data_IF_324811757571
#
_entry.id   IF_324811757571
#
_cell.length_a   1.000
_cell.length_b   1.000
_cell.length_c   1.000
_cell.angle_alpha   90.00
_cell.angle_beta   90.00
_cell.angle_gamma   90.00
#
_symmetry.space_group_name_H-M   'P 1'
#
loop_
_entity.id
_entity.type
_entity.pdbx_description
1 polymer ?
#
# COMPACT_ATOMS: atom_id res chain seq x y z
N UNK A 1 -30.07 -64.34 -8.35
CA UNK A 1 -30.32 -63.42 -9.08
C UNK A 1 -30.50 -62.40 -8.48
N UNK A 2 -29.68 -61.25 -8.66
CA UNK A 2 -29.40 -59.85 -8.35
C UNK A 2 -30.50 -59.27 -9.02
N UNK A 3 -31.48 -58.46 -7.66
CA UNK A 3 -32.51 -57.79 -8.54
C UNK A 3 -31.79 -56.01 -8.94
N UNK A 4 -31.99 -55.55 -9.80
CA UNK A 4 -32.06 -54.49 -10.29
C UNK A 4 -32.73 -53.12 -10.80
N UNK A 5 -32.53 -52.11 -10.89
CA UNK A 5 -33.44 -50.99 -11.33
C UNK A 5 -34.38 -50.59 -9.65
N UNK A 6 -35.65 -50.56 -9.65
CA UNK A 6 -36.92 -50.30 -8.62
C UNK A 6 -36.66 -51.77 -7.67
N UNK A 7 -36.38 -52.92 -7.95
CA UNK A 7 -36.28 -53.88 -7.05
C UNK A 7 -34.72 -54.04 -6.68
N UNK A 8 -34.28 -53.52 -6.61
CA UNK A 8 -32.86 -53.54 -6.15
C UNK A 8 -33.10 -53.46 -4.36
N UNK A 9 -31.94 -53.96 -3.82
CA UNK A 9 -31.98 -53.83 -2.23
C UNK A 9 -30.79 -53.70 -1.98
N UNK A 10 -30.74 -52.95 -0.66
CA UNK A 10 -29.21 -52.76 0.50
C UNK A 10 -29.18 -53.17 1.44
N UNK A 11 -28.62 -52.80 2.42
CA UNK A 11 -28.21 -53.01 3.86
C UNK A 11 -28.36 -51.71 4.11
N UNK A 12 -28.80 -51.66 5.38
CA UNK A 12 -28.65 -50.48 5.77
C UNK A 12 -27.68 -50.01 7.10
N UNK A 13 -26.78 -49.65 7.02
CA UNK A 13 -25.05 -49.71 7.83
C UNK A 13 -25.53 -49.22 9.32
N UNK A 14 -26.76 -49.18 9.51
CA UNK A 14 -27.71 -49.11 10.99
C UNK A 14 -27.70 -50.30 11.84
N UNK A 15 -28.71 -50.87 10.99
CA UNK A 15 -29.43 -52.16 11.71
C UNK A 15 -28.97 -53.80 10.59
N UNK A 16 -27.96 -53.39 9.67
CA UNK A 16 -27.84 -54.63 9.07
C UNK A 16 -28.71 -55.46 7.96
N UNK A 17 -29.66 -54.76 8.10
CA UNK A 17 -31.28 -54.92 7.72
C UNK A 17 -31.38 -54.88 6.56
N UNK A 18 -32.38 -55.94 5.33
CA UNK A 18 -32.15 -55.50 3.50
C UNK A 18 -33.60 -54.88 3.79
N UNK A 19 -33.28 -53.71 3.17
CA UNK A 19 -34.33 -52.77 2.28
C UNK A 19 -33.87 -52.63 0.89
N UNK A 20 -35.46 -52.20 0.36
CA UNK A 20 -35.33 -51.68 -1.07
C UNK A 20 -34.23 -50.25 -1.13
N UNK A 21 -33.53 -50.50 -1.70
CA UNK A 21 -32.72 -49.60 -2.48
C UNK A 21 -33.49 -47.96 -2.49
N UNK A 22 -34.43 -47.64 -3.16
CA UNK A 22 -35.07 -46.61 -3.44
C UNK A 22 -35.65 -45.89 -1.80
N UNK A 23 -35.48 -46.57 -1.04
CA UNK A 23 -35.82 -46.18 0.87
C UNK A 23 -34.69 -45.87 1.31
N UNK A 24 -33.51 -45.92 0.95
CA UNK A 24 -32.03 -45.84 1.28
C UNK A 24 -32.06 -44.46 1.64
N UNK A 25 -31.70 -43.88 2.19
CA UNK A 25 -31.56 -42.26 2.29
C UNK A 25 -29.71 -42.08 3.33
N UNK A 26 -28.93 -40.91 2.76
CA UNK A 26 -27.61 -40.91 3.39
C UNK A 26 -28.00 -40.09 4.39
N UNK A 27 -27.93 -40.09 5.44
CA UNK A 27 -27.19 -39.76 6.92
C UNK A 27 -26.10 -38.79 6.38
N UNK A 28 -26.22 -37.47 7.73
CA UNK A 28 -24.84 -36.63 7.67
C UNK A 28 -23.60 -37.24 7.86
N UNK A 29 -23.45 -38.31 8.67
CA UNK A 29 -22.09 -39.07 8.95
C UNK A 29 -21.93 -40.01 7.87
N UNK A 30 -22.81 -40.18 6.72
CA UNK A 30 -22.07 -40.47 5.30
C UNK A 30 -23.05 -42.32 5.32
N UNK A 31 -23.21 -42.69 6.55
CA UNK A 31 -23.87 -43.82 6.58
C UNK A 31 -25.46 -43.90 5.59
N UNK A 32 -25.43 -44.83 4.99
CA UNK A 32 -26.64 -45.15 4.12
C UNK A 32 -27.99 -46.12 5.20
N UNK A 33 -28.87 -45.56 5.07
CA UNK A 33 -29.54 -46.06 6.32
C UNK A 33 -31.37 -45.85 5.21
N UNK A 34 -32.52 -46.54 6.29
CA UNK A 34 -33.27 -46.73 5.39
C UNK A 34 -34.14 -45.52 6.48
N UNK A 35 -35.32 -45.03 5.46
CA UNK A 35 -35.88 -43.72 5.50
C UNK A 35 -36.60 -43.91 7.28
N UNK A 36 -36.70 -45.08 7.98
CA UNK A 36 -37.35 -45.52 8.92
C UNK A 36 -36.54 -45.02 10.54
N UNK A 37 -35.20 -45.28 9.95
CA UNK A 37 -33.83 -45.74 10.89
C UNK A 37 -33.10 -44.32 10.46
N UNK A 38 -34.04 -43.43 9.58
CA UNK A 38 -32.96 -42.01 9.22
C UNK A 38 -33.01 -41.06 10.81
N UNK A 39 -31.63 -40.84 10.58
CA UNK A 39 -31.62 -39.88 12.10
C UNK A 39 -31.25 -38.29 11.42
N UNK A 40 -31.91 -37.51 11.89
CA UNK A 40 -31.11 -35.68 11.47
C UNK A 40 -30.04 -35.35 12.77
N UNK A 41 -29.36 -34.70 11.64
CA UNK A 41 -27.88 -34.10 12.37
C UNK A 41 -28.14 -33.33 13.78
N UNK A 42 -27.88 -33.29 15.13
CA UNK A 42 -28.14 -32.88 16.07
C UNK A 42 -27.33 -31.61 16.33
N UNK A 43 -28.77 -30.28 16.56
CA UNK A 43 -28.23 -29.01 16.20
C UNK A 43 -26.78 -28.72 17.05
N UNK A 44 -26.02 -29.48 18.31
CA UNK A 44 -25.55 -29.10 18.93
C UNK A 44 -23.84 -29.81 18.22
N UNK A 45 -24.06 -30.20 17.32
CA UNK A 45 -22.80 -31.01 16.27
C UNK A 45 -22.39 -29.94 14.84
N UNK A 46 -23.01 -29.07 15.03
CA UNK A 46 -22.57 -27.83 14.17
C UNK A 46 -22.18 -26.76 14.82
N UNK A 47 -20.96 -26.38 14.60
CA UNK A 47 -20.04 -25.11 15.24
C UNK A 47 -21.07 -24.24 15.33
N UNK A 48 -21.30 -23.45 16.35
CA UNK A 48 -22.09 -22.33 15.98
C UNK A 48 -21.11 -21.05 16.00
N UNK A 49 -21.61 -20.76 14.42
CA UNK A 49 -20.98 -19.44 14.03
C UNK A 49 -21.26 -18.65 14.84
N UNK A 50 -19.61 -17.99 15.90
CA UNK A 50 -19.72 -17.09 17.08
C UNK A 50 -19.80 -15.65 16.49
N UNK A 51 -20.88 -14.89 15.99
CA UNK A 51 -21.39 -13.54 15.75
C UNK A 51 -20.95 -12.72 16.60
N UNK A 52 -20.32 -13.19 17.84
CA UNK A 52 -19.51 -12.46 19.08
C UNK A 52 -18.80 -11.66 19.35
N UNK A 53 -17.64 -12.45 18.71
CA UNK A 53 -16.17 -11.33 18.22
C UNK A 53 -16.43 -10.13 17.77
N UNK A 54 -16.62 -9.29 18.45
CA UNK A 54 -16.63 -7.63 17.45
C UNK A 54 -15.26 -7.13 16.76
N UNK A 55 -14.59 -8.65 15.95
CA UNK A 55 -13.59 -7.90 15.82
C UNK A 55 -13.53 -8.89 13.76
N UNK A 56 -14.39 -9.37 13.70
CA UNK A 56 -14.94 -10.20 12.33
C UNK A 56 -16.00 -9.42 11.72
N UNK A 57 -15.36 -8.79 10.92
CA UNK A 57 -16.36 -8.08 10.03
C UNK A 57 -16.65 -8.97 8.84
N UNK A 58 -18.03 -9.48 8.50
CA UNK A 58 -17.68 -10.32 6.89
C UNK A 58 -17.43 -9.67 6.13
N UNK A 59 -17.42 -8.75 5.93
CA UNK A 59 -17.30 -7.82 4.68
C UNK A 59 -16.44 -6.36 5.33
N UNK A 60 -15.60 -7.04 5.57
CA UNK A 60 -14.43 -5.59 6.50
C UNK A 60 -14.36 -5.28 4.79
N UNK A 61 -14.02 -3.35 4.85
CA UNK A 61 -13.62 -3.09 3.79
C UNK A 61 -13.07 -1.67 4.84
N UNK A 62 -12.07 -1.37 5.59
CA UNK A 62 -11.52 -0.30 5.67
C UNK A 62 -11.25 0.52 4.70
N UNK A 63 -11.18 1.85 5.02
CA UNK A 63 -10.87 2.54 4.71
C UNK A 63 -9.30 2.36 4.33
N UNK A 64 -8.86 2.34 3.38
CA UNK A 64 -7.17 1.86 3.53
C UNK A 64 -6.25 3.47 3.80
N UNK A 65 -6.10 3.46 5.07
CA UNK A 65 -5.38 4.66 5.42
C UNK A 65 -3.94 4.58 4.69
N UNK A 66 -3.70 4.80 3.67
CA UNK A 66 -2.13 4.62 3.13
C UNK A 66 -1.70 5.51 4.17
N UNK A 67 -0.32 4.91 4.49
CA UNK A 67 0.55 5.66 5.20
C UNK A 67 1.47 6.31 3.93
N UNK A 68 1.85 7.22 4.59
CA UNK A 68 2.18 7.96 3.61
C UNK A 68 4.03 7.41 3.22
N UNK A 69 3.57 6.83 1.83
CA UNK A 69 5.00 5.65 1.48
C UNK A 69 6.80 6.34 1.36
N UNK A 70 7.42 6.19 1.53
CA UNK A 70 8.40 6.53 1.10
C UNK A 70 8.73 6.62 -0.66
N UNK A 71 8.66 7.65 -1.11
CA UNK A 71 9.12 7.95 -2.89
C UNK A 71 10.29 7.89 -3.08
N UNK A 72 10.32 7.24 -4.33
CA UNK A 72 11.63 6.67 -4.42
C UNK A 72 12.33 8.04 -5.99
N UNK A 73 12.43 9.37 -5.33
CA UNK A 73 12.56 9.88 -6.95
C UNK A 73 13.66 9.40 -8.31
N UNK A 74 13.41 10.18 -9.12
CA UNK A 74 14.21 9.52 -10.17
C UNK A 74 14.97 10.20 -10.13
N UNK A 75 16.01 10.04 -11.46
CA UNK A 75 17.30 10.70 -11.33
C UNK A 75 17.51 12.53 -11.47
N UNK A 76 18.30 13.12 -10.34
CA UNK A 76 18.13 14.43 -10.30
C UNK A 76 17.02 15.08 -10.67
N UNK A 77 16.30 14.62 -9.05
CA UNK A 77 14.77 15.09 -9.53
C UNK A 77 14.63 16.69 -8.62
N UNK A 78 15.75 17.54 -8.31
CA UNK A 78 15.88 18.65 -7.71
C UNK A 78 16.15 20.05 -8.62
N UNK A 79 15.35 20.91 -8.61
CA UNK A 79 15.81 21.96 -9.72
C UNK A 79 15.88 23.23 -8.98
N UNK A 80 16.72 23.85 -9.69
CA UNK A 80 16.55 25.39 -8.65
C UNK A 80 15.72 26.30 -9.44
N UNK A 81 15.07 27.71 -9.25
CA UNK A 81 14.17 28.09 -10.34
C UNK A 81 14.86 29.53 -11.08
N UNK A 82 15.45 30.56 -10.35
CA UNK A 82 16.27 31.27 -10.62
C UNK A 82 17.41 31.61 -9.89
N UNK A 83 18.09 32.60 -10.01
CA UNK A 83 19.03 32.78 -9.48
C UNK A 83 19.06 34.07 -8.58
N UNK A 84 19.08 34.32 -6.87
CA UNK A 84 18.53 34.60 -5.88
C UNK A 84 17.78 34.03 -5.41
N UNK A 85 16.57 32.95 -5.77
CA UNK A 85 15.99 32.26 -5.35
C UNK A 85 16.03 31.05 -4.12
N UNK A 86 15.35 30.76 -3.15
CA UNK A 86 15.51 30.00 -2.75
C UNK A 86 13.99 28.75 -2.85
N UNK A 87 13.60 28.78 -3.67
CA UNK A 87 12.70 27.82 -4.30
C UNK A 87 13.20 26.74 -5.19
N UNK A 88 13.05 25.42 -4.46
CA UNK A 88 13.46 24.82 -5.32
C UNK A 88 12.50 23.53 -6.04
N UNK A 89 12.41 23.24 -7.48
CA UNK A 89 10.89 22.47 -7.74
C UNK A 89 11.82 20.98 -7.32
N UNK A 90 11.04 19.75 -7.07
CA UNK A 90 11.06 18.69 -7.19
C UNK A 90 10.22 17.90 -8.35
N UNK A 91 10.89 16.70 -8.73
CA UNK A 91 10.54 15.97 -10.23
C UNK A 91 9.79 14.74 -9.21
N UNK A 92 8.35 14.29 -9.23
CA UNK A 92 8.04 13.24 -8.52
C UNK A 92 6.80 12.64 -9.35
N UNK A 93 7.03 11.84 -10.56
CA UNK A 93 5.70 11.53 -11.16
C UNK A 93 4.81 11.04 -10.58
N UNK A 94 3.65 12.01 -10.64
CA UNK A 94 2.28 11.18 -10.51
C UNK A 94 2.28 11.20 -8.65
N UNK A 95 2.65 12.14 -8.02
CA UNK A 95 2.59 12.24 -6.63
C UNK A 95 2.07 12.19 -5.69
N UNK A 96 0.73 12.39 -6.29
CA UNK A 96 -0.25 12.39 -5.08
C UNK A 96 -0.45 13.08 -4.02
N UNK A 97 0.50 14.21 -3.85
CA UNK A 97 0.56 14.82 -2.63
C UNK A 97 -0.66 16.11 -2.52
N UNK A 98 -0.47 16.33 -1.66
CA UNK A 98 -1.05 18.39 -1.70
C UNK A 98 -0.55 19.09 -1.13
N UNK A 99 -0.48 20.32 -1.42
CA UNK A 99 -0.25 21.56 -0.83
C UNK A 99 -0.12 21.43 0.72
N UNK A 100 0.38 22.32 1.14
CA UNK A 100 1.38 21.97 2.88
C UNK A 100 1.59 20.88 3.16
N UNK A 101 1.57 19.51 2.39
CA UNK A 101 2.12 18.14 3.13
C UNK A 101 3.49 18.40 3.11
N UNK A 102 3.80 18.26 4.46
CA UNK A 102 5.17 17.94 5.00
C UNK A 102 6.18 17.16 5.03
N UNK A 103 7.36 17.22 3.52
CA UNK A 103 7.50 16.12 2.96
C UNK A 103 9.11 16.15 3.22
N UNK A 104 10.04 15.03 3.75
CA UNK A 104 11.12 15.00 4.18
C UNK A 104 12.23 14.54 3.25
N UNK A 105 13.60 14.60 2.55
CA UNK A 105 14.54 14.55 1.54
C UNK A 105 15.20 13.93 2.02
N UNK A 106 15.56 12.46 1.83
CA UNK A 106 17.04 11.78 2.17
C UNK A 106 17.52 11.30 1.14
N UNK A 107 18.85 11.22 1.26
CA UNK A 107 19.56 10.53 0.26
C UNK A 107 20.31 11.65 -0.70
N UNK A 108 20.15 12.73 -0.70
CA UNK A 108 20.31 14.05 -1.70
C UNK A 108 22.06 13.64 -2.03
N UNK A 109 22.54 13.27 -3.32
CA UNK A 109 23.60 12.99 -3.66
C UNK A 109 23.90 13.94 -4.55
N UNK A 110 24.86 15.12 -4.45
CA UNK A 110 24.79 16.08 -5.78
C UNK A 110 26.30 15.56 -6.52
N UNK A 111 26.76 14.81 -6.29
CA UNK A 111 28.55 14.92 -6.84
C UNK A 111 28.61 13.41 -7.29
N UNK A 112 29.15 13.05 -8.64
CA UNK A 112 29.30 11.72 -8.88
C UNK A 112 30.38 11.03 -8.08
N UNK A 113 31.22 12.03 -7.56
CA UNK A 113 32.16 11.25 -7.49
C UNK A 113 32.16 10.82 -5.84
N UNK A 114 30.91 10.96 -4.83
CA UNK A 114 30.85 9.89 -3.66
C UNK A 114 30.16 8.74 -3.93
N UNK A 115 30.57 7.37 -4.26
CA UNK A 115 29.93 6.36 -4.68
C UNK A 115 28.85 5.80 -3.80
N UNK A 116 29.00 6.36 -2.18
CA UNK A 116 28.06 5.75 -1.38
C UNK A 116 27.21 6.32 -0.47
N UNK A 117 27.03 8.11 -1.14
CA UNK A 117 25.97 9.10 -1.35
C UNK A 117 25.21 9.49 -0.60
N UNK A 118 25.60 9.06 0.81
CA UNK A 118 25.37 9.47 2.19
C UNK A 118 25.91 10.21 2.81
N UNK A 119 27.26 10.53 2.79
CA UNK A 119 28.19 10.85 3.79
C UNK A 119 28.44 12.38 3.87
N UNK A 120 28.58 12.92 2.63
CA UNK A 120 28.96 14.28 2.70
C UNK A 120 27.72 15.09 1.26
N UNK A 121 26.22 15.86 1.52
CA UNK A 121 25.84 16.47 0.51
C UNK A 121 26.41 17.72 0.30
N UNK A 122 26.74 17.83 -0.71
CA UNK A 122 28.02 18.57 -1.60
C UNK A 122 26.72 19.82 -2.19
N UNK A 123 27.01 20.83 -2.10
CA UNK A 123 26.66 22.41 -2.56
C UNK A 123 25.85 21.87 -4.08
N UNK A 124 24.57 22.49 -4.29
CA UNK A 124 23.60 22.53 -5.41
C UNK A 124 23.48 23.73 -4.98
N UNK A 125 23.78 24.42 -6.83
CA UNK A 125 23.60 25.84 -7.03
C UNK A 125 23.78 27.00 -5.77
N UNK A 126 24.66 26.41 -4.83
CA UNK A 126 25.16 27.41 -3.87
C UNK A 126 23.76 27.32 -2.39
N UNK A 127 23.51 26.00 -3.03
CA UNK A 127 22.59 25.48 -1.67
C UNK A 127 23.11 24.12 -1.30
N UNK A 128 23.28 24.20 0.00
CA UNK A 128 23.61 23.03 0.71
C UNK A 128 22.80 21.97 0.87
N UNK A 129 23.30 20.79 0.42
CA UNK A 129 22.72 19.64 0.53
C UNK A 129 21.84 19.32 2.09
N UNK A 130 22.94 19.53 2.63
CA UNK A 130 22.06 19.64 4.36
C UNK A 130 20.67 19.98 4.33
N UNK A 131 20.82 21.28 3.91
CA UNK A 131 19.59 22.44 4.24
C UNK A 131 18.35 21.78 3.39
N UNK A 132 18.85 20.87 2.11
CA UNK A 132 17.11 20.15 1.44
C UNK A 132 16.99 18.80 2.35
N UNK A 133 18.20 18.36 3.17
CA UNK A 133 18.25 17.11 3.91
C UNK A 133 17.70 16.67 5.11
N UNK A 134 16.54 18.15 5.64
CA UNK A 134 16.57 18.73 6.77
C UNK A 134 15.69 17.98 7.52
N UNK A 135 15.89 17.61 8.89
CA UNK A 135 15.25 16.06 9.33
C UNK A 135 13.54 16.66 9.76
N UNK A 136 13.18 17.81 9.91
CA UNK A 136 11.80 18.40 10.37
C UNK A 136 10.78 18.63 8.81
N UNK A 137 11.56 18.31 7.53
CA UNK A 137 10.45 17.95 6.19
C UNK A 137 10.75 19.92 5.95
N UNK A 138 9.48 19.63 5.08
CA UNK A 138 9.71 20.88 4.53
C UNK A 138 8.20 21.14 3.83
N UNK A 139 7.40 21.82 4.16
CA UNK A 139 6.05 22.22 4.00
C UNK A 139 5.84 22.33 2.06
N UNK A 140 5.26 21.79 1.43
CA UNK A 140 5.39 21.89 -0.37
C UNK A 140 4.28 22.30 -0.79
N UNK A 141 4.58 23.09 -2.21
CA UNK A 141 3.59 23.51 -2.78
C UNK A 141 3.28 22.55 -4.30
N UNK A 142 1.89 22.04 -4.61
CA UNK A 142 1.95 21.70 -5.52
C UNK A 142 1.96 22.06 -7.18
N UNK A 143 2.64 21.72 -7.86
CA UNK A 143 2.88 22.63 -8.88
C UNK A 143 4.58 22.79 -9.61
N UNK A 144 4.70 23.31 -10.70
CA UNK A 144 6.22 23.60 -10.96
C UNK A 144 6.24 25.27 -10.79
N UNK A 145 7.13 25.62 -10.48
CA UNK A 145 7.78 27.52 -10.09
C UNK A 145 8.19 27.64 -11.08
N UNK A 146 8.21 28.62 -11.81
CA UNK A 146 9.13 29.11 -13.42
C UNK A 146 9.69 30.42 -12.79
N UNK A 147 10.95 31.01 -13.36
CA UNK A 147 12.08 32.15 -13.30
C UNK A 147 11.04 33.17 -12.93
N UNK A 148 9.94 33.24 -13.25
CA UNK A 148 9.49 34.69 -13.61
C UNK A 148 8.19 34.76 -11.88
N UNK A 149 8.50 33.61 -11.36
CA UNK A 149 7.88 33.07 -10.04
C UNK A 149 6.30 32.98 -10.62
N UNK A 150 5.71 32.51 -12.16
CA UNK A 150 4.55 31.82 -12.22
C UNK A 150 4.84 29.99 -11.56
N UNK A 151 3.11 29.76 -11.18
CA UNK A 151 2.99 28.48 -11.00
C UNK A 151 2.50 27.87 -11.61
N UNK A 152 2.92 27.00 -12.54
CA UNK A 152 2.12 26.16 -13.68
C UNK A 152 1.78 24.66 -12.91
N UNK A 153 -0.16 24.27 -12.93
CA UNK A 153 -0.33 23.75 -11.77
C UNK A 153 0.34 21.93 -12.63
N UNK A 154 0.41 21.18 -12.01
CA UNK A 154 0.82 19.71 -12.62
C UNK A 154 0.92 19.06 -11.32
N UNK A 155 0.81 17.82 -11.46
CA UNK A 155 0.56 16.58 -10.40
C UNK A 155 1.79 15.84 -10.19
N UNK A 156 3.14 16.45 -11.68
CA UNK A 156 4.27 16.07 -11.66
C UNK A 156 5.19 16.25 -10.86
N UNK A 157 4.83 18.16 -10.79
CA UNK A 157 6.06 18.91 -9.44
C UNK A 157 5.53 19.18 -8.45
N UNK A 158 6.10 19.50 -7.86
CA UNK A 158 5.73 20.68 -6.20
C UNK A 158 6.82 21.31 -5.85
N UNK A 159 6.69 22.18 -5.30
CA UNK A 159 8.23 23.06 -4.82
C UNK A 159 8.17 23.44 -3.38
N UNK A 160 8.97 23.68 -2.87
CA UNK A 160 9.79 24.09 -1.77
C UNK A 160 10.97 25.49 -1.68
N UNK A 161 10.59 25.70 -0.31
CA UNK A 161 11.36 27.17 -0.14
C UNK A 161 12.34 26.95 1.00
N UNK A 162 13.88 27.01 0.80
CA UNK A 162 15.13 26.61 2.03
C UNK A 162 14.97 27.72 2.65
N UNK A 163 15.36 27.12 3.53
CA UNK A 163 15.15 28.33 4.77
C UNK A 163 16.80 29.27 5.00
N UNK A 164 17.88 29.14 4.30
CA UNK A 164 18.78 29.85 4.52
C UNK A 164 19.75 29.95 3.43
N UNK A 165 19.59 29.64 2.50
CA UNK A 165 20.81 29.65 1.24
C UNK A 165 19.39 29.90 -0.02
N UNK A 166 20.31 30.62 -1.48
CA UNK A 166 19.68 30.94 -2.55
C UNK A 166 20.20 30.14 -3.73
N UNK A 167 19.78 29.90 -4.76
CA UNK A 167 20.41 29.36 -6.11
C UNK A 167 21.10 30.54 -6.08
N UNK A 168 22.80 30.36 -6.93
CA UNK A 168 23.59 30.82 -7.82
C UNK A 168 23.20 31.42 -9.34
N UNK A 169 22.78 30.14 -9.90
CA UNK A 169 22.52 30.73 -10.93
C UNK A 169 21.05 30.22 -11.36
N UNK A 170 20.24 29.50 -10.81
CA UNK A 170 19.13 28.92 -11.43
C UNK A 170 19.18 27.95 -12.65
N UNK A 171 18.22 27.14 -12.44
CA UNK A 171 17.57 26.21 -13.97
C UNK A 171 19.14 25.37 -13.91
N UNK A 172 19.26 24.91 -12.11
CA UNK A 172 20.22 23.86 -12.26
C UNK A 172 19.63 22.67 -11.58
N UNK A 173 19.99 21.47 -12.68
CA UNK A 173 18.96 20.22 -12.13
C UNK A 173 20.24 19.16 -11.07
N UNK A 174 19.81 18.58 -9.95
CA UNK A 174 20.68 17.34 -9.13
C UNK A 174 19.68 16.88 -8.23
N UNK A 175 20.97 16.00 -7.13
CA UNK A 175 20.04 15.35 -6.52
C UNK A 175 20.55 13.55 -6.60
N UNK A 176 21.35 13.35 -7.59
CA UNK A 176 21.47 12.52 -7.97
C UNK A 176 20.07 11.04 -7.85
N UNK A 177 20.78 10.05 -8.17
CA UNK A 177 19.55 8.85 -8.02
C UNK A 177 19.11 8.38 -7.06
N UNK A 178 19.67 8.58 -5.55
CA UNK A 178 19.20 7.47 -4.52
C UNK A 178 18.78 8.95 -3.84
N UNK A 179 17.53 9.65 -4.28
CA UNK A 179 16.81 10.79 -3.32
C UNK A 179 15.48 10.07 -3.36
N UNK A 180 15.17 10.18 -2.03
CA UNK A 180 13.15 9.90 -1.30
C UNK A 180 13.27 10.79 -0.70
N UNK A 181 11.66 10.61 -0.95
CA UNK A 181 11.05 11.70 -0.96
C UNK A 181 9.69 11.60 -0.10
N UNK A 182 9.44 11.81 1.46
CA UNK A 182 8.43 10.48 2.28
C UNK A 182 7.93 11.65 3.27
N UNK A 183 7.41 11.44 4.45
CA UNK A 183 7.20 11.82 5.74
C UNK A 183 7.77 12.50 6.60
N UNK A 184 8.21 13.27 7.44
CA UNK A 184 8.87 13.58 8.00
C UNK A 184 9.31 12.46 9.12
N UNK A 185 8.09 12.26 9.58
CA UNK A 185 8.49 10.79 10.89
C UNK A 185 8.33 9.74 10.09
N UNK A 186 9.06 8.86 9.75
CA UNK A 186 8.39 7.65 9.42
C UNK A 186 8.03 6.40 10.90
N UNK A 187 6.59 6.02 11.07
CA UNK A 187 6.12 5.37 12.18
C UNK A 187 6.58 4.12 11.93
N UNK A 188 7.52 4.14 13.35
CA UNK A 188 7.95 2.38 13.07
C UNK A 188 7.17 1.47 13.90
#
# INVERSE_FOLDING_TARGET
MFARGKYAKAISDRSGMEFPYNEMVREWNGMLVHKSEFEAKHPQLEPRAYDAEGHGLANARPARAETDALAILGPNPFSTVASGSSYINVYEKSHGRDSDDTVRFRGPVWTSSDPDGFQNPVDFDGISGSNIAKSAGYSITVGKRDSSGDVTATDDYYYFTVDTNTATSGGVSGGGNNCTAGPATLED
#
